data_IF_978845893063
#
_entry.id   IF_978845893063
#
_cell.length_a   1.000
_cell.length_b   1.000
_cell.length_c   1.000
_cell.angle_alpha   90.00
_cell.angle_beta   90.00
_cell.angle_gamma   90.00
#
_symmetry.space_group_name_H-M   'P 1'
#
loop_
_entity.id
_entity.type
_entity.pdbx_description
1 polymer ?
#
# COMPACT_ATOMS: atom_id res chain seq x y z
N UNK A 1 45.72 -56.80 41.75
CA UNK A 1 46.50 -55.61 40.77
C UNK A 1 44.93 -54.29 40.68
N UNK A 2 45.31 -53.33 40.91
CA UNK A 2 44.71 -52.29 40.50
C UNK A 2 44.34 -51.75 39.36
N UNK A 3 43.19 -51.73 38.21
CA UNK A 3 43.02 -51.22 37.00
C UNK A 3 42.85 -49.73 37.40
N UNK A 4 43.68 -49.15 36.25
CA UNK A 4 43.71 -47.93 36.29
C UNK A 4 42.46 -47.00 35.95
N UNK A 5 41.65 -46.21 36.40
CA UNK A 5 40.61 -44.86 35.62
C UNK A 5 40.44 -44.56 34.47
N UNK A 6 39.75 -45.00 33.23
CA UNK A 6 40.02 -44.89 32.10
C UNK A 6 39.56 -43.12 32.17
N UNK A 7 40.23 -42.50 31.55
CA UNK A 7 40.46 -40.95 31.75
C UNK A 7 39.11 -40.50 30.15
N UNK A 8 37.75 -40.06 30.65
CA UNK A 8 36.88 -39.84 29.70
C UNK A 8 36.87 -38.68 28.86
N UNK A 9 37.43 -39.21 27.87
CA UNK A 9 37.48 -38.06 26.52
C UNK A 9 35.85 -37.63 26.25
N UNK A 10 35.32 -36.87 27.09
CA UNK A 10 33.97 -36.32 26.73
C UNK A 10 34.16 -34.34 27.09
N UNK A 11 34.78 -34.00 27.67
CA UNK A 11 34.44 -32.91 28.20
C UNK A 11 34.83 -31.20 26.87
N UNK A 12 35.48 -31.67 26.25
CA UNK A 12 35.71 -30.77 25.17
C UNK A 12 34.88 -30.62 24.04
N UNK A 13 34.27 -31.60 23.65
CA UNK A 13 33.09 -31.66 22.57
C UNK A 13 31.69 -31.14 22.98
N UNK A 14 31.67 -31.79 24.24
CA UNK A 14 30.50 -31.00 25.25
C UNK A 14 30.19 -29.31 25.26
N UNK A 15 32.13 -29.00 25.83
CA UNK A 15 31.41 -27.19 25.78
C UNK A 15 31.50 -27.14 24.09
N UNK A 16 32.26 -27.25 23.33
CA UNK A 16 32.37 -26.87 21.48
C UNK A 16 30.29 -26.60 21.36
N UNK A 17 30.20 -27.24 21.42
CA UNK A 17 28.68 -27.69 21.20
C UNK A 17 27.55 -26.76 21.98
N UNK A 18 28.20 -26.49 23.08
CA UNK A 18 27.30 -25.40 24.21
C UNK A 18 28.00 -23.95 23.80
N UNK A 19 29.20 -23.98 23.56
CA UNK A 19 29.48 -22.47 22.96
C UNK A 19 28.53 -22.34 21.49
N UNK A 20 28.52 -23.34 20.56
CA UNK A 20 28.30 -22.90 19.41
C UNK A 20 26.66 -22.58 19.46
N UNK A 21 25.65 -23.86 20.46
CA UNK A 21 24.37 -23.32 20.42
C UNK A 21 24.18 -21.92 21.18
N UNK A 22 24.74 -21.20 22.43
CA UNK A 22 25.10 -20.20 22.54
C UNK A 22 25.01 -18.90 21.72
N UNK A 23 26.20 -19.09 20.67
CA UNK A 23 26.22 -18.32 19.24
C UNK A 23 25.28 -18.41 18.68
N UNK A 24 24.49 -19.54 18.46
CA UNK A 24 22.91 -19.47 17.61
C UNK A 24 22.07 -18.65 18.49
N UNK A 25 21.96 -19.14 19.62
CA UNK A 25 20.82 -18.41 20.96
C UNK A 25 20.82 -17.07 20.58
N UNK A 26 22.07 -16.33 20.42
CA UNK A 26 21.95 -15.01 21.14
C UNK A 26 22.60 -14.19 20.22
N UNK A 27 23.21 -14.90 18.79
CA UNK A 27 23.72 -14.14 17.51
C UNK A 27 22.83 -13.84 16.29
N UNK A 28 22.58 -15.75 15.81
CA UNK A 28 21.61 -16.01 14.64
C UNK A 28 20.45 -15.98 14.88
N UNK A 29 19.74 -15.99 15.98
CA UNK A 29 18.49 -16.22 15.71
C UNK A 29 18.26 -14.33 16.26
N UNK A 30 18.26 -13.44 17.20
CA UNK A 30 17.83 -12.46 16.91
C UNK A 30 18.02 -11.59 15.45
N UNK A 31 19.15 -11.76 15.07
CA UNK A 31 19.83 -11.55 13.14
C UNK A 31 18.43 -12.09 12.85
N UNK A 32 18.17 -13.10 12.17
CA UNK A 32 16.91 -13.63 11.37
C UNK A 32 15.59 -13.12 12.29
N UNK A 33 15.35 -13.31 13.29
CA UNK A 33 14.00 -12.34 13.60
C UNK A 33 14.20 -11.07 13.13
N UNK A 34 15.34 -10.44 13.21
CA UNK A 34 15.48 -8.84 12.96
C UNK A 34 15.51 -8.41 11.37
N UNK A 35 16.07 -9.63 11.04
CA UNK A 35 15.89 -9.79 8.90
C UNK A 35 14.68 -10.25 8.60
N UNK A 36 14.12 -11.24 9.61
CA UNK A 36 12.68 -11.27 9.05
C UNK A 36 11.54 -10.51 8.75
N UNK A 37 11.94 -9.15 10.27
CA UNK A 37 10.84 -8.56 10.26
C UNK A 37 11.28 -7.06 9.49
N UNK A 38 12.36 -7.15 8.85
CA UNK A 38 13.35 -5.98 8.32
C UNK A 38 12.74 -6.19 6.52
N UNK A 39 12.51 -7.68 6.20
CA UNK A 39 12.26 -8.04 5.23
C UNK A 39 11.20 -7.89 4.89
N UNK A 40 9.78 -7.81 5.88
CA UNK A 40 8.66 -7.96 5.95
C UNK A 40 7.96 -6.29 5.91
N UNK A 41 8.92 -5.55 6.58
CA UNK A 41 8.73 -4.13 6.60
C UNK A 41 9.05 -3.56 5.15
N UNK A 42 10.12 -3.68 4.51
CA UNK A 42 10.42 -3.14 3.34
C UNK A 42 9.84 -3.32 2.05
N UNK A 43 9.83 -4.92 2.06
CA UNK A 43 9.78 -5.90 1.18
C UNK A 43 8.88 -6.71 0.39
N UNK A 44 8.09 -7.08 1.67
CA UNK A 44 7.16 -7.75 2.42
C UNK A 44 5.88 -7.19 2.17
N UNK A 45 5.15 -7.81 2.05
CA UNK A 45 3.20 -7.87 2.58
C UNK A 45 2.49 -6.48 3.72
N UNK A 46 3.73 -6.44 4.69
CA UNK A 46 3.62 -5.45 5.57
C UNK A 46 3.30 -4.24 4.68
N UNK A 47 5.37 -3.97 4.55
CA UNK A 47 4.80 -2.70 3.77
C UNK A 47 3.57 -2.27 3.08
N UNK A 48 3.05 -2.74 2.23
CA UNK A 48 2.28 -2.84 1.25
C UNK A 48 0.91 -2.69 1.69
N UNK A 49 0.80 -3.46 2.93
CA UNK A 49 -0.69 -3.53 3.60
C UNK A 49 -0.56 -2.15 4.05
N UNK A 50 0.60 -1.42 4.91
CA UNK A 50 0.74 -0.52 5.73
C UNK A 50 0.30 0.60 4.76
N UNK A 51 0.81 0.75 3.66
CA UNK A 51 0.09 1.75 2.36
C UNK A 51 -1.30 1.86 1.99
N UNK A 52 -1.82 0.48 1.82
CA UNK A 52 -2.88 0.53 1.50
C UNK A 52 -3.95 1.07 2.25
N UNK A 53 -3.64 0.30 3.53
CA UNK A 53 -4.36 1.17 5.01
C UNK A 53 -3.94 2.35 5.32
N UNK A 54 -3.09 2.74 4.82
CA UNK A 54 -3.11 4.56 4.81
C UNK A 54 -4.07 5.47 3.82
N UNK A 55 -3.87 4.60 2.68
CA UNK A 55 -4.39 5.05 1.92
C UNK A 55 -6.25 5.18 1.79
N UNK A 56 -6.89 3.95 2.26
CA UNK A 56 -8.30 3.72 2.55
C UNK A 56 -8.30 4.50 3.34
N UNK A 57 -7.64 5.10 4.61
CA UNK A 57 -7.82 5.77 5.18
C UNK A 57 -7.67 7.92 5.20
N UNK A 58 -7.29 7.73 3.58
CA UNK A 58 -7.53 9.21 3.06
C UNK A 58 -8.64 9.77 2.83
N UNK A 59 -8.81 11.21 3.38
CA UNK A 59 -9.90 11.64 2.69
C UNK A 59 -10.26 11.84 1.48
N UNK A 60 -9.17 11.27 0.73
CA UNK A 60 -10.07 11.48 -1.01
C UNK A 60 -10.67 9.80 -1.30
N UNK A 61 -10.38 9.21 -0.58
CA UNK A 61 -11.42 7.65 -0.71
C UNK A 61 -11.95 6.87 0.52
N UNK A 62 -11.99 7.65 1.78
CA UNK A 62 -12.90 7.64 2.92
C UNK A 62 -14.39 7.45 2.82
N UNK A 63 -15.43 6.78 3.15
CA UNK A 63 -16.89 7.03 2.93
C UNK A 63 -17.40 8.38 3.62
N UNK A 64 -17.39 9.24 3.85
CA UNK A 64 -17.00 10.50 4.41
C UNK A 64 -17.24 11.93 3.68
N UNK A 65 -16.48 11.45 2.46
CA UNK A 65 -15.97 13.00 1.72
C UNK A 65 -16.68 13.21 1.06
N UNK A 66 -17.09 14.52 1.58
CA UNK A 66 -17.87 15.74 0.88
C UNK A 66 -19.34 15.38 1.16
N UNK A 67 -20.03 14.32 2.05
CA UNK A 67 -21.23 14.28 2.31
C UNK A 67 -21.52 12.81 1.13
N UNK A 68 -20.63 12.26 0.37
CA UNK A 68 -21.19 11.58 -0.60
C UNK A 68 -20.54 9.99 0.04
N UNK A 69 -22.12 9.05 -0.28
CA UNK A 69 -21.78 7.51 0.29
C UNK A 69 -21.43 7.29 -0.80
N UNK A 70 -20.19 6.47 -0.32
CA UNK A 70 -18.98 5.74 -0.93
C UNK A 70 -19.84 4.29 -1.26
N UNK A 71 -19.67 3.82 -3.12
CA UNK A 71 -20.57 3.00 -3.44
C UNK A 71 -19.72 1.71 -3.85
N UNK A 72 -18.43 1.29 -4.07
CA UNK A 72 -17.84 0.80 -4.45
C UNK A 72 -16.77 1.07 -3.73
N UNK A 73 -16.03 -0.14 -3.18
CA UNK A 73 -14.38 -0.21 -2.80
C UNK A 73 -13.29 -1.32 -3.81
N UNK A 74 -12.43 -1.04 -3.99
CA UNK A 74 -10.95 -2.08 -4.99
C UNK A 74 -10.06 -1.70 -4.73
N UNK A 75 -8.75 -2.47 -4.29
CA UNK A 75 -7.86 -2.92 -4.21
C UNK A 75 -6.98 -4.02 -4.95
N UNK A 76 -6.27 -3.29 -5.93
CA UNK A 76 -5.31 -4.66 -6.64
C UNK A 76 -4.25 -5.37 -5.64
N UNK A 77 -4.70 -6.83 -5.34
CA UNK A 77 -3.78 -7.77 -6.00
C UNK A 77 -2.34 -7.00 -6.99
N UNK A 78 -1.17 -7.53 -6.98
CA UNK A 78 -0.45 -7.52 -7.58
C UNK A 78 0.00 -8.41 -8.52
N UNK A 79 -0.81 -8.23 -9.70
CA UNK A 79 -0.75 -9.47 -10.48
C UNK A 79 0.60 -9.45 -11.59
N UNK A 80 1.61 -9.77 -12.06
CA UNK A 80 2.27 -10.59 -12.63
C UNK A 80 3.29 -9.57 -13.99
N UNK A 81 4.32 -10.04 -14.45
CA UNK A 81 5.53 -9.20 -14.53
C UNK A 81 4.96 -8.53 -16.07
N UNK A 82 3.60 -8.43 -16.36
CA UNK A 82 3.13 -7.99 -17.89
C UNK A 82 1.78 -7.49 -17.59
N UNK A 83 1.29 -6.81 -16.05
CA UNK A 83 0.15 -6.06 -16.11
C UNK A 83 0.66 -4.74 -15.62
N UNK A 84 -0.26 -3.30 -16.68
CA UNK A 84 0.09 -2.22 -16.74
C UNK A 84 0.22 -1.46 -15.67
N UNK A 85 0.22 -1.77 -14.21
CA UNK A 85 -0.36 -1.78 -13.41
C UNK A 85 0.46 -2.34 -11.66
N UNK A 86 1.94 -1.22 -11.72
CA UNK A 86 3.18 -1.78 -10.56
C UNK A 86 3.04 -1.33 -9.20
N UNK A 87 1.77 -0.63 -8.81
CA UNK A 87 1.83 -0.17 -7.66
C UNK A 87 0.98 -1.05 -6.88
N UNK A 88 0.69 -0.28 -5.42
CA UNK A 88 -0.81 -0.67 -4.74
C UNK A 88 -1.42 0.65 -5.39
N UNK A 89 -2.80 0.36 -5.22
CA UNK A 89 -3.83 1.19 -5.13
C UNK A 89 -5.49 0.52 -4.53
N UNK A 90 -5.75 2.19 -4.31
CA UNK A 90 -6.89 2.16 -3.59
C UNK A 90 -8.03 3.07 -4.73
N UNK A 91 -9.35 2.56 -4.95
CA UNK A 91 -9.93 2.92 -5.54
C UNK A 91 -11.05 3.32 -5.11
N UNK A 92 -12.25 4.61 -5.49
CA UNK A 92 -13.91 4.62 -4.51
C UNK A 92 -14.75 5.15 -5.52
N UNK A 93 -15.45 4.80 -5.70
CA UNK A 93 -16.69 5.60 -6.48
C UNK A 93 -17.55 5.97 -5.74
N UNK A 94 -18.00 7.13 -6.31
CA UNK A 94 -19.08 7.87 -5.89
C UNK A 94 -19.91 8.62 -6.58
N UNK A 95 -21.24 8.50 -6.31
CA UNK A 95 -22.40 9.18 -7.28
C UNK A 95 -23.01 10.06 -6.33
N UNK A 96 -22.94 11.35 -6.99
CA UNK A 96 -23.05 12.50 -6.65
C UNK A 96 -24.76 12.64 -7.13
N UNK A 97 -25.48 13.51 -6.39
CA UNK A 97 -26.67 13.87 -6.36
C UNK A 97 -26.91 14.35 -8.18
N UNK A 98 -28.03 14.22 -8.94
CA UNK A 98 -28.12 14.36 -10.45
C UNK A 98 -27.91 15.77 -10.45
N UNK A 99 -26.65 16.28 -11.70
CA UNK A 99 -26.41 17.55 -12.05
C UNK A 99 -25.54 17.93 -10.58
N UNK A 100 -25.09 17.10 -10.13
CA UNK A 100 -24.08 17.97 -9.37
C UNK A 100 -22.65 17.15 -9.34
N UNK A 101 -22.10 16.90 -10.34
CA UNK A 101 -21.13 15.68 -10.48
C UNK A 101 -20.06 16.40 -10.84
N UNK A 102 -20.35 17.80 -11.61
CA UNK A 102 -19.18 18.64 -12.31
C UNK A 102 -19.00 19.72 -10.90
N UNK A 103 -19.45 20.11 -9.79
CA UNK A 103 -19.41 20.52 -8.63
C UNK A 103 -18.65 19.39 -7.79
N UNK A 104 -18.67 18.42 -7.50
CA UNK A 104 -18.30 17.64 -6.58
C UNK A 104 -16.87 17.33 -6.67
N UNK A 105 -16.99 17.02 -8.40
CA UNK A 105 -15.73 16.51 -9.14
C UNK A 105 -14.59 17.64 -8.97
N UNK A 106 -14.92 18.99 -9.08
CA UNK A 106 -14.23 20.45 -8.41
C UNK A 106 -14.06 20.52 -7.00
N UNK A 107 -14.64 19.87 -5.83
CA UNK A 107 -14.72 19.94 -4.35
C UNK A 107 -12.81 18.51 -4.23
N UNK A 108 -13.13 17.31 -4.90
CA UNK A 108 -12.46 16.32 -5.04
C UNK A 108 -10.98 16.78 -5.10
N UNK A 109 -11.44 17.94 -6.59
CA UNK A 109 -9.69 17.92 -6.89
C UNK A 109 -9.15 19.09 -5.75
N UNK A 110 -10.23 20.13 -4.92
CA UNK A 110 -9.78 20.86 -4.11
C UNK A 110 -8.98 20.20 -2.88
N UNK A 111 -9.83 19.30 -2.75
CA UNK A 111 -9.53 18.46 -1.44
C UNK A 111 -8.19 17.65 -1.60
N UNK A 112 -8.00 17.55 -2.74
CA UNK A 112 -6.61 16.78 -2.76
C UNK A 112 -5.21 18.05 -2.78
N UNK A 113 -5.78 19.08 -3.30
CA UNK A 113 -4.70 20.78 -2.99
C UNK A 113 -4.53 20.37 -1.72
N UNK A 114 -5.52 20.86 -1.00
CA UNK A 114 -5.51 20.51 0.53
C UNK A 114 -4.97 19.83 1.21
N UNK A 115 -4.45 18.22 0.50
CA UNK A 115 -3.50 17.38 0.58
C UNK A 115 -2.05 17.59 0.20
N UNK A 116 -1.91 18.99 0.15
CA UNK A 116 -0.21 18.81 -1.28
C UNK A 116 -0.41 18.36 -2.01
N UNK A 117 -1.17 17.59 -2.80
CA UNK A 117 -1.28 17.26 -4.35
C UNK A 117 -0.88 17.99 -4.97
N UNK A 118 0.10 18.30 -6.15
CA UNK A 118 0.37 19.23 -6.90
C UNK A 118 -0.52 18.33 -8.81
N UNK A 119 -1.13 19.27 -9.73
CA UNK A 119 -1.16 18.84 -10.96
C UNK A 119 0.07 18.18 -11.25
N UNK A 120 0.00 16.94 -11.77
CA UNK A 120 1.54 16.07 -12.31
C UNK A 120 1.79 16.67 -13.92
N UNK A 121 0.40 17.00 -14.83
CA UNK A 121 0.19 17.16 -16.29
C UNK A 121 -0.57 18.22 -16.30
N UNK A 122 -0.47 19.25 -17.18
CA UNK A 122 -1.65 20.10 -17.81
C UNK A 122 -2.63 19.97 -17.46
N UNK A 123 -3.16 21.50 -16.61
CA UNK A 123 -4.49 22.11 -16.27
C UNK A 123 -5.56 20.60 -16.31
N UNK A 124 -6.41 20.69 -15.20
CA UNK A 124 -7.50 19.29 -14.77
C UNK A 124 -8.36 19.50 -16.31
N UNK A 125 -8.34 18.30 -17.08
CA UNK A 125 -9.46 18.41 -18.21
C UNK A 125 -11.15 18.52 -17.65
N UNK A 126 -12.04 18.95 -17.99
CA UNK A 126 -13.40 19.03 -17.80
C UNK A 126 -13.85 17.74 -16.83
N UNK A 127 -12.98 16.21 -17.11
CA UNK A 127 -13.65 15.32 -16.54
C UNK A 127 -12.29 14.84 -16.00
N UNK A 128 -11.41 15.16 -15.99
CA UNK A 128 -10.07 14.30 -15.24
C UNK A 128 -9.13 15.00 -14.58
N UNK A 129 -8.65 14.78 -13.47
CA UNK A 129 -7.24 15.56 -12.90
C UNK A 129 -6.52 14.35 -12.16
N UNK A 130 -5.27 14.34 -12.75
CA UNK A 130 -3.92 13.29 -12.28
C UNK A 130 -3.27 14.58 -11.42
N UNK A 131 -2.79 14.10 -10.26
CA UNK A 131 -2.26 14.86 -9.33
C UNK A 131 -1.00 14.14 -8.70
N UNK A 132 -0.05 14.54 -8.16
CA UNK A 132 1.18 13.67 -7.81
C UNK A 132 1.70 14.91 -6.33
N UNK A 133 1.77 14.11 -5.55
CA UNK A 133 2.41 14.40 -4.17
C UNK A 133 4.25 14.51 -4.46
N UNK A 134 4.45 15.72 -4.12
CA UNK A 134 5.92 16.22 -4.31
C UNK A 134 7.19 15.85 -3.19
N UNK A 135 6.52 14.93 -2.77
CA UNK A 135 7.66 14.48 -1.77
C UNK A 135 7.35 12.91 -1.45
N UNK A 136 8.40 12.05 -0.46
CA UNK A 136 8.27 10.27 -1.20
C UNK A 136 7.59 10.12 0.30
N UNK A 137 6.15 10.21 0.15
CA UNK A 137 4.99 9.70 1.02
C UNK A 137 4.31 8.25 0.17
N UNK A 138 3.77 7.25 1.29
CA UNK A 138 3.92 6.45 0.82
C UNK A 138 2.61 6.49 -0.04
N UNK A 139 2.05 7.05 -0.59
CA UNK A 139 0.89 6.94 -2.21
C UNK A 139 1.46 8.11 -2.68
N UNK A 140 1.65 8.29 -3.99
CA UNK A 140 2.13 8.98 -4.85
C UNK A 140 1.44 9.66 -5.76
N UNK A 141 0.42 9.42 -6.43
CA UNK A 141 -0.48 9.65 -7.58
C UNK A 141 -2.21 9.66 -6.84
N UNK A 142 -3.14 10.54 -7.32
CA UNK A 142 -3.98 10.22 -7.04
C UNK A 142 -4.79 10.73 -8.57
N UNK A 143 -5.82 10.28 -9.12
CA UNK A 143 -6.41 10.00 -10.49
C UNK A 143 -8.07 10.47 -10.10
N UNK A 144 -8.07 11.63 -10.11
CA UNK A 144 -9.82 11.72 -10.18
C UNK A 144 -10.62 12.04 -11.27
N UNK A 145 -11.53 11.18 -11.77
CA UNK A 145 -12.39 11.09 -13.08
C UNK A 145 -13.81 10.95 -12.95
N UNK A 146 -14.30 11.83 -13.70
CA UNK A 146 -16.09 11.35 -14.01
C UNK A 146 -15.77 10.32 -15.06
N UNK A 147 -16.48 9.32 -14.77
CA UNK A 147 -16.67 7.97 -15.50
C UNK A 147 -17.85 8.50 -16.85
N UNK A 148 -17.65 8.22 -17.80
CA UNK A 148 -17.73 8.40 -19.25
C UNK A 148 -17.63 7.57 -20.31
N UNK A 149 -18.49 7.42 -21.00
CA UNK A 149 -18.26 6.58 -22.27
C UNK A 149 -16.94 6.77 -22.95
N UNK A 150 -16.19 6.20 -22.65
CA UNK A 150 -14.16 6.35 -22.89
C UNK A 150 -13.29 7.22 -22.34
N UNK A 151 -13.84 7.58 -21.11
CA UNK A 151 -13.10 8.12 -19.98
C UNK A 151 -13.04 7.19 -18.64
N UNK A 152 -11.81 6.53 -18.64
CA UNK A 152 -11.77 5.93 -16.67
C UNK A 152 -11.69 4.45 -16.99
N UNK A 153 -11.95 3.57 -16.39
CA UNK A 153 -12.05 1.91 -16.26
C UNK A 153 -13.27 1.69 -17.08
N UNK A 154 -12.72 0.63 -17.34
CA UNK A 154 -14.81 -0.10 -18.25
C UNK A 154 -15.23 -0.36 -16.64
N UNK A 155 -15.69 -0.08 -16.23
CA UNK A 155 -16.93 -0.52 -15.28
C UNK A 155 -18.15 -0.91 -15.78
N UNK A 156 -19.03 -0.04 -16.61
CA UNK A 156 -20.42 -0.45 -16.39
C UNK A 156 -20.70 0.71 -16.64
N UNK A 157 -22.00 1.14 -17.46
CA UNK A 157 -22.53 1.69 -18.19
C UNK A 157 -23.31 2.14 -16.51
N UNK A 158 -23.54 1.60 -15.81
CA UNK A 158 -24.35 2.19 -15.02
C UNK A 158 -23.02 3.08 -13.19
N UNK A 159 -22.46 2.84 -14.46
CA UNK A 159 -21.22 3.99 -13.25
C UNK A 159 -21.06 5.21 -14.05
N UNK A 160 -21.70 4.97 -14.89
CA UNK A 160 -21.41 6.80 -15.85
C UNK A 160 -22.03 8.15 -14.80
N UNK A 161 -21.08 9.44 -14.98
CA UNK A 161 -21.52 10.24 -14.15
C UNK A 161 -20.89 10.28 -12.56
N UNK A 162 -20.31 8.49 -11.95
CA UNK A 162 -19.69 8.38 -11.12
C UNK A 162 -18.62 9.40 -10.86
N UNK A 163 -17.93 9.71 -9.55
CA UNK A 163 -16.60 9.85 -9.44
C UNK A 163 -15.68 8.99 -9.10
N UNK A 164 -15.24 8.66 -10.12
CA UNK A 164 -13.42 7.93 -9.47
C UNK A 164 -12.46 8.25 -8.91
N UNK A 165 -12.02 7.69 -8.28
CA UNK A 165 -11.11 8.53 -6.89
C UNK A 165 -9.90 7.41 -7.01
N UNK A 166 -8.88 7.23 -7.67
CA UNK A 166 -7.85 6.43 -7.64
C UNK A 166 -6.58 6.76 -6.89
N UNK A 167 -5.91 6.33 -5.46
CA UNK A 167 -4.97 6.68 -4.86
C UNK A 167 -3.56 5.39 -5.26
N UNK A 168 -2.88 5.99 -5.92
CA UNK A 168 -1.37 5.25 -6.50
C UNK A 168 -0.04 5.22 -5.63
N UNK A 169 0.22 4.08 -4.92
CA UNK A 169 1.78 4.26 -4.09
C UNK A 169 2.57 2.88 -4.26
#
# INVERSE_FOLDING_TARGET
MPTAPVKSKTPLRAAIITVVAVVVIVFLLPAAFWFYNWQNDRVGIGGKTRTVIQMEQSPLVAPEVAGLKRLKYGHSHPVGPFGKFGGNFVNALYFPPPGKTEQYFREFIKLAENQDFVHWDTSPTKNSAIMEWPQNRPFRKVHILILDPGNGPNLGSEYYNAIYVSLEG
#
